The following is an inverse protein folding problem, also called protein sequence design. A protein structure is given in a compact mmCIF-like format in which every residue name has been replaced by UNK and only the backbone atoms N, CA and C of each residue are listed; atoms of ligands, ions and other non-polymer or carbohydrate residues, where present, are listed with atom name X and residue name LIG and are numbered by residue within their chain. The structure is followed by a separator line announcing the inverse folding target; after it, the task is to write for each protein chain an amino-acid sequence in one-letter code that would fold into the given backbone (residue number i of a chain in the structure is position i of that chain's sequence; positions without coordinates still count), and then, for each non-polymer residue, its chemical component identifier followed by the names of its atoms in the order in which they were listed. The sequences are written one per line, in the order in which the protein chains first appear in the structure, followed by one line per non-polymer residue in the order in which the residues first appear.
data_IF_438706343833
#
_entry.id   IF_438706343833
#
_cell.length_a   1.000
_cell.length_b   1.000
_cell.length_c   1.000
_cell.angle_alpha   90.00
_cell.angle_beta   90.00
_cell.angle_gamma   90.00
#
_symmetry.space_group_name_H-M   'P 1'
#
loop_
_entity.id
_entity.type
_entity.pdbx_description
1 polymer ?
#
# COMPACT_ATOMS: atom_id res chain seq x y z
N UNK A 1 -55.41 -34.57 2.22
CA UNK A 1 -54.61 -33.46 1.79
C UNK A 1 -54.53 -32.68 0.87
N UNK A 2 -54.95 -31.55 1.15
CA UNK A 2 -55.58 -30.38 -0.46
C UNK A 2 -54.70 -30.22 -0.77
N UNK A 3 -54.88 -29.56 -1.90
CA UNK A 3 -54.01 -28.83 -3.14
C UNK A 3 -53.08 -27.18 -2.46
N UNK A 4 -54.27 -26.83 -1.68
CA UNK A 4 -53.28 -25.59 -0.71
C UNK A 4 -52.46 -26.12 0.10
N UNK A 5 -52.37 -26.94 0.98
CA UNK A 5 -51.22 -27.34 1.99
C UNK A 5 -49.92 -27.84 1.11
N UNK A 6 -50.47 -28.21 -0.04
CA UNK A 6 -49.19 -28.77 -0.79
C UNK A 6 -48.34 -27.50 -1.36
N UNK A 7 -49.02 -26.26 -1.67
CA UNK A 7 -48.45 -25.16 -2.61
C UNK A 7 -48.05 -24.31 -0.71
N UNK A 8 -48.56 -24.05 0.17
CA UNK A 8 -47.52 -23.91 1.30
C UNK A 8 -46.84 -24.42 1.50
N UNK A 9 -46.51 -25.39 1.88
CA UNK A 9 -45.14 -26.02 1.91
C UNK A 9 -44.32 -26.22 0.90
N UNK A 10 -44.63 -26.12 -0.11
CA UNK A 10 -43.29 -25.62 -1.44
C UNK A 10 -43.36 -24.25 -1.83
N UNK A 11 -43.88 -23.26 -1.11
CA UNK A 11 -43.54 -22.29 -1.17
C UNK A 11 -42.37 -21.62 0.10
N UNK A 12 -42.72 -22.45 1.35
CA UNK A 12 -41.95 -22.60 2.40
C UNK A 12 -40.10 -23.05 2.21
N UNK A 13 -39.99 -24.34 1.75
CA UNK A 13 -39.35 -24.78 1.45
C UNK A 13 -38.18 -23.98 0.42
N UNK A 14 -39.09 -23.36 -0.35
CA UNK A 14 -38.26 -22.44 -1.49
C UNK A 14 -37.97 -20.82 -0.77
N UNK A 15 -38.53 -20.52 -0.19
CA UNK A 15 -37.98 -19.11 0.71
C UNK A 15 -36.81 -19.69 2.06
N UNK A 16 -36.77 -21.08 2.14
CA UNK A 16 -36.31 -21.46 3.27
C UNK A 16 -34.58 -21.67 2.01
N UNK A 17 -34.64 -22.87 1.13
CA UNK A 17 -33.39 -22.41 0.12
C UNK A 17 -33.18 -21.37 0.00
N UNK A 18 -33.54 -20.00 -0.50
CA UNK A 18 -33.03 -18.75 -1.06
C UNK A 18 -32.74 -18.05 0.52
N UNK A 19 -33.53 -18.70 1.87
CA UNK A 19 -32.44 -17.61 2.90
C UNK A 19 -30.85 -18.51 3.25
N UNK A 20 -30.91 -19.76 2.58
CA UNK A 20 -29.57 -20.52 2.96
C UNK A 20 -28.71 -19.58 2.01
N UNK A 21 -29.10 -19.90 0.55
CA UNK A 21 -28.53 -19.13 -0.32
C UNK A 21 -27.60 -17.88 0.06
N UNK A 22 -28.25 -17.25 0.74
CA UNK A 22 -27.90 -15.44 0.72
C UNK A 22 -27.24 -15.38 1.88
N UNK A 23 -27.47 -16.15 2.97
CA UNK A 23 -26.76 -16.42 4.17
C UNK A 23 -25.43 -16.99 3.42
N UNK A 24 -24.90 -18.27 2.68
CA UNK A 24 -24.06 -18.15 2.33
C UNK A 24 -23.32 -17.17 1.52
N UNK A 25 -24.03 -16.35 0.45
CA UNK A 25 -23.53 -15.92 -0.39
C UNK A 25 -22.49 -14.62 0.57
N UNK A 26 -23.58 -14.28 1.67
CA UNK A 26 -23.14 -12.98 2.42
C UNK A 26 -22.14 -13.64 3.34
N UNK A 27 -21.98 -14.96 3.59
CA UNK A 27 -20.46 -15.30 4.65
C UNK A 27 -19.24 -15.18 3.31
N UNK A 28 -19.29 -15.64 2.37
CA UNK A 28 -18.33 -15.73 1.36
C UNK A 28 -17.90 -14.51 1.04
N UNK A 29 -19.25 -13.53 1.03
CA UNK A 29 -18.47 -12.01 0.24
C UNK A 29 -17.64 -11.20 2.02
N UNK A 30 -18.12 -11.98 2.76
CA UNK A 30 -17.82 -11.07 4.18
C UNK A 30 -15.78 -11.79 4.41
N UNK A 31 -15.74 -13.19 4.11
CA UNK A 31 -14.42 -13.78 3.75
C UNK A 31 -13.71 -13.27 2.66
N UNK A 32 -14.25 -13.13 1.72
CA UNK A 32 -13.44 -12.14 0.41
C UNK A 32 -13.00 -11.22 0.67
N UNK A 33 -13.94 -10.15 1.60
CA UNK A 33 -13.92 -8.78 1.79
C UNK A 33 -12.36 -8.82 2.91
N UNK A 34 -12.67 -9.49 3.77
CA UNK A 34 -11.38 -10.34 5.00
C UNK A 34 -10.02 -10.18 4.01
N UNK A 35 -10.13 -10.99 3.08
CA UNK A 35 -9.25 -11.36 2.49
C UNK A 35 -8.56 -10.60 1.36
N UNK A 36 -9.43 -9.52 0.84
CA UNK A 36 -8.91 -8.49 0.01
C UNK A 36 -8.30 -7.22 0.97
N UNK A 37 -9.23 -7.02 1.99
CA UNK A 37 -8.26 -6.20 2.72
C UNK A 37 -6.61 -6.66 3.57
N UNK A 38 -6.77 -7.83 3.70
CA UNK A 38 -5.61 -8.16 4.09
C UNK A 38 -4.26 -8.38 2.92
N UNK A 39 -5.01 -8.76 1.52
CA UNK A 39 -3.90 -8.26 0.25
C UNK A 39 -3.56 -6.85 -0.01
N UNK A 40 -4.43 -5.88 0.15
CA UNK A 40 -4.26 -4.59 -0.21
C UNK A 40 -3.52 -3.78 1.12
N UNK A 41 -3.32 -4.31 2.55
CA UNK A 41 -2.37 -4.29 3.45
C UNK A 41 -1.59 -4.31 3.30
N UNK A 42 -0.67 -5.73 2.98
CA UNK A 42 0.03 -5.88 2.39
C UNK A 42 1.29 -5.31 1.09
N UNK A 43 0.21 -5.51 -0.01
CA UNK A 43 0.98 -4.38 -0.54
C UNK A 43 1.48 -2.75 -0.03
N UNK A 44 0.44 -2.46 1.00
CA UNK A 44 0.58 -0.81 1.42
C UNK A 44 2.15 -0.75 2.18
N UNK A 45 2.03 -2.01 2.80
CA UNK A 45 2.88 -2.19 3.87
C UNK A 45 4.46 -2.53 2.84
N UNK A 46 4.24 -3.08 2.42
CA UNK A 46 5.46 -3.60 0.82
C UNK A 46 5.93 -2.04 0.50
N UNK A 47 4.74 -1.33 -0.19
CA UNK A 47 5.52 -0.20 -0.70
C UNK A 47 5.82 1.05 0.00
N UNK A 48 4.78 1.46 1.42
CA UNK A 48 6.04 2.12 2.34
C UNK A 48 7.65 1.53 2.83
N UNK A 49 7.70 0.34 2.49
CA UNK A 49 8.89 -0.25 2.78
C UNK A 49 9.93 0.28 1.70
N UNK A 50 9.57 -0.11 0.75
CA UNK A 50 10.06 -0.02 -0.64
C UNK A 50 10.50 1.20 -0.78
N UNK A 51 9.40 2.43 -0.11
CA UNK A 51 9.47 4.18 -0.37
C UNK A 51 10.70 4.42 0.69
N UNK A 52 10.72 3.72 2.06
CA UNK A 52 11.70 4.26 3.22
C UNK A 52 13.39 3.99 2.59
N UNK A 53 13.26 2.51 2.02
CA UNK A 53 14.29 2.30 1.52
C UNK A 53 14.89 2.94 0.43
N UNK A 54 13.80 3.61 -0.68
CA UNK A 54 14.90 4.06 -1.24
C UNK A 54 15.37 5.77 -0.88
N UNK A 55 14.39 5.90 0.26
CA UNK A 55 14.69 7.44 0.68
C UNK A 55 16.17 6.83 1.50
N UNK A 56 16.20 6.16 2.20
CA UNK A 56 17.68 5.73 2.93
C UNK A 56 18.47 5.43 1.58
N UNK A 57 18.71 5.06 1.08
CA UNK A 57 19.49 4.94 -0.22
C UNK A 57 19.79 6.61 -0.75
N UNK A 58 18.82 7.62 -1.22
CA UNK A 58 19.51 8.52 -1.42
C UNK A 58 19.86 9.38 -0.67
N UNK A 59 19.63 9.35 0.93
CA UNK A 59 20.20 10.18 1.97
C UNK A 59 21.70 9.50 1.69
N UNK A 60 22.01 8.67 1.93
CA UNK A 60 23.51 7.64 1.65
C UNK A 60 24.31 8.40 0.33
N UNK A 61 23.27 7.97 -0.65
CA UNK A 61 24.32 8.39 -1.96
C UNK A 61 23.77 9.98 -1.60
N UNK A 62 23.67 11.00 -1.33
CA UNK A 62 23.56 12.56 -1.08
C UNK A 62 24.86 12.58 -0.35
N UNK A 63 24.89 11.91 1.07
CA UNK A 63 26.63 12.04 1.11
C UNK A 63 27.54 11.67 0.38
N UNK A 64 27.73 10.38 -0.12
CA UNK A 64 28.46 9.94 -0.96
C UNK A 64 28.63 11.49 -2.09
N UNK A 65 28.13 11.56 -2.79
CA UNK A 65 28.56 13.02 -3.73
C UNK A 65 28.42 14.19 -3.32
N UNK A 66 27.60 14.78 -1.76
CA UNK A 66 28.28 16.17 -1.09
C UNK A 66 29.17 16.25 -0.37
N UNK A 67 29.13 15.20 0.48
CA UNK A 67 30.22 15.20 1.48
C UNK A 67 31.68 14.62 1.22
N UNK A 68 31.84 13.60 0.28
CA UNK A 68 32.73 12.59 -0.02
C UNK A 68 33.31 13.52 -1.75
N UNK A 69 32.13 14.12 -2.15
CA UNK A 69 32.19 14.72 -3.35
C UNK A 69 32.73 14.06 -5.24
N UNK A 70 31.79 12.50 -4.66
CA UNK A 70 31.78 11.70 -5.75
C UNK A 70 30.78 12.22 -6.93
N UNK A 71 31.21 12.32 -8.23
CA UNK A 71 30.08 11.89 -9.23
C UNK A 71 29.30 10.86 -8.98
N UNK A 72 27.62 11.02 -10.08
CA UNK A 72 26.71 9.83 -9.85
C UNK A 72 27.19 8.51 -10.65
N UNK A 73 28.36 8.99 -11.25
CA UNK A 73 28.87 7.39 -12.07
C UNK A 73 30.13 7.03 -10.92
N UNK A 74 30.59 7.63 -10.44
CA UNK A 74 31.57 7.39 -8.92
C UNK A 74 30.65 6.32 -8.04
N UNK A 75 29.83 6.77 -7.35
CA UNK A 75 29.27 6.58 -6.36
C UNK A 75 28.05 5.01 -6.97
N UNK A 76 27.64 5.50 -8.39
CA UNK A 76 27.33 3.86 -9.14
C UNK A 76 28.11 3.00 -9.34
N UNK A 77 29.87 3.20 -9.30
CA UNK A 77 30.64 1.97 -9.52
C UNK A 77 31.08 1.56 -7.88
N UNK A 78 31.17 2.50 -6.97
CA UNK A 78 31.22 2.45 -5.44
C UNK A 78 29.63 0.99 -4.68
N UNK A 79 28.73 1.46 -5.31
CA UNK A 79 27.37 0.55 -5.57
C UNK A 79 28.01 -0.96 -6.47
N UNK A 80 28.46 -1.14 -6.73
CA UNK A 80 29.19 -2.37 -7.37
C UNK A 80 28.49 -1.97 -8.56
N UNK A 81 27.44 -1.43 -9.28
CA UNK A 81 27.08 -1.24 -10.40
C UNK A 81 25.27 -1.87 -9.99
N UNK A 82 25.21 -2.14 -9.02
CA UNK A 82 23.53 -2.47 -9.00
C UNK A 82 22.84 -1.67 -9.07
N UNK A 83 23.46 -0.22 -8.67
CA UNK A 83 22.76 1.18 -8.98
C UNK A 83 23.64 2.04 -10.07
N UNK A 84 22.39 2.04 -10.92
CA UNK A 84 23.19 2.89 -12.31
C UNK A 84 23.08 4.48 -11.39
N UNK A 85 23.75 5.00 -12.45
CA UNK A 85 24.11 6.85 -12.29
C UNK A 85 22.76 7.85 -12.60
N UNK A 86 21.87 7.12 -13.36
CA UNK A 86 20.41 7.47 -13.42
C UNK A 86 19.13 7.13 -12.26
N UNK A 87 19.72 5.84 -11.61
CA UNK A 87 18.90 6.15 -10.05
C UNK A 87 19.73 6.88 -9.18
N UNK A 88 21.01 6.57 -9.01
CA UNK A 88 21.29 7.51 -8.11
C UNK A 88 20.99 8.92 -7.70
N UNK A 89 21.23 9.47 -9.08
CA UNK A 89 20.50 10.86 -9.66
C UNK A 89 18.39 11.05 -9.23
N UNK A 90 18.38 9.91 -9.46
CA UNK A 90 16.69 9.42 -8.94
C UNK A 90 16.33 9.34 -7.34
N UNK A 91 17.17 8.42 -6.90
CA UNK A 91 17.25 8.19 -5.04
C UNK A 91 17.35 9.62 -4.47
N UNK A 92 18.78 10.06 -4.89
CA UNK A 92 18.86 11.30 -4.08
C UNK A 92 17.89 12.62 -4.13
N UNK A 93 17.30 12.53 -5.27
CA UNK A 93 15.86 13.30 -5.43
C UNK A 93 14.47 13.25 -4.54
N UNK A 94 14.66 12.11 -4.09
CA UNK A 94 13.36 11.68 -3.63
C UNK A 94 13.84 12.08 -2.03
N UNK A 95 15.26 11.54 -1.66
CA UNK A 95 15.56 12.26 -0.31
C UNK A 95 15.50 13.53 0.21
N UNK A 96 15.89 14.24 -0.93
CA UNK A 96 15.85 15.68 -1.25
C UNK A 96 14.36 15.79 -0.84
N UNK A 97 13.54 15.76 -1.87
CA UNK A 97 11.80 16.05 -1.95
C UNK A 97 11.41 15.89 -0.26
N UNK A 98 11.73 14.37 0.29
CA UNK A 98 10.71 13.90 1.65
C UNK A 98 11.69 15.05 2.90
N UNK A 99 12.83 15.77 2.90
CA UNK A 99 13.50 16.53 3.36
C UNK A 99 12.42 17.99 3.58
N UNK A 100 11.71 18.10 2.20
CA UNK A 100 11.29 19.52 2.10
C UNK A 100 9.87 19.43 2.59
N UNK A 101 8.89 18.54 2.69
CA UNK A 101 7.72 18.24 3.36
C UNK A 101 7.59 17.91 4.53
N UNK A 102 8.81 17.95 5.00
CA UNK A 102 8.96 17.36 6.89
C UNK A 102 8.74 19.25 7.63
N UNK A 103 8.94 19.98 6.60
CA UNK A 103 9.02 22.16 7.15
C UNK A 103 7.73 22.66 6.46
N UNK A 104 6.52 21.88 7.15
CA UNK A 104 5.41 22.76 7.19
C UNK A 104 5.74 23.54 8.61
N UNK A 105 5.50 24.83 9.05
CA UNK A 105 5.46 25.58 9.66
C UNK A 105 4.23 25.33 10.37
N UNK A 106 3.98 25.14 11.49
CA UNK A 106 2.95 25.18 12.44
C UNK A 106 2.13 26.70 12.36
N UNK A 107 0.98 26.91 12.67
CA UNK A 107 0.11 27.88 12.41
C UNK A 107 -0.08 28.68 13.67
N UNK A 108 0.68 28.10 14.67
CA UNK A 108 0.46 28.81 16.31
C UNK A 108 1.09 29.56 16.43
N UNK A 109 2.10 30.07 15.44
CA UNK A 109 3.14 30.91 16.04
C UNK A 109 2.76 32.34 15.53
N UNK A 110 1.42 32.77 15.44
CA UNK A 110 0.62 34.04 15.19
C UNK A 110 -0.38 34.44 15.85
N UNK A 111 0.00 35.20 17.43
CA UNK A 111 -0.76 35.88 17.45
C UNK A 111 0.41 36.31 18.67
N UNK A 112 0.64 37.15 18.93
CA UNK A 112 1.25 38.33 19.84
C UNK A 112 0.53 39.56 20.41
#
# INVERSE_FOLDING_TARGET
MSKQTIKQQARRAALDAQSVRRVERSERERRLNRLAVKVLVAIRERALAVSDADRRAGEALTEMVEAEGLTARDASQWCGGEVSAREVARLRRIATAASTESETPHPEDLDT
#
